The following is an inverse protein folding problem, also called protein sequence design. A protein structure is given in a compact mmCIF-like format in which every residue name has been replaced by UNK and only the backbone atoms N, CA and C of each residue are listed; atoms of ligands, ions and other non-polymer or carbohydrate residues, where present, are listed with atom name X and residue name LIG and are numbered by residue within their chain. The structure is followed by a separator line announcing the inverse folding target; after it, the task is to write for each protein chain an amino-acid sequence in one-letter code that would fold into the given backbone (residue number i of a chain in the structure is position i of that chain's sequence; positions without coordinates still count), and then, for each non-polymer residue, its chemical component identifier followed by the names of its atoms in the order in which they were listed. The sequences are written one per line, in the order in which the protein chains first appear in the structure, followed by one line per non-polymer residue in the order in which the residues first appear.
data_IF_032022717511
#
_entry.id   IF_032022717511
#
_cell.length_a   1.000
_cell.length_b   1.000
_cell.length_c   1.000
_cell.angle_alpha   90.00
_cell.angle_beta   90.00
_cell.angle_gamma   90.00
#
_symmetry.space_group_name_H-M   'P 1'
#
loop_
_entity.id
_entity.type
_entity.pdbx_description
1 polymer ?
#
# COMPACT_ATOMS: atom_id res chain seq x y z
N UNK A 1 21.09 31.76 -9.87
CA UNK A 1 19.80 32.12 -10.04
C UNK A 1 18.93 31.37 -10.21
N UNK A 2 18.53 29.84 -10.46
CA UNK A 2 18.24 28.49 -11.12
C UNK A 2 17.75 27.57 -9.75
N UNK A 3 17.77 27.79 -8.37
CA UNK A 3 17.28 26.80 -7.65
C UNK A 3 15.85 27.33 -7.50
N UNK A 4 15.44 28.22 -7.93
CA UNK A 4 13.56 28.64 -7.89
C UNK A 4 12.39 27.69 -8.55
N UNK A 5 12.86 27.98 -9.79
CA UNK A 5 11.94 26.59 -10.61
C UNK A 5 12.17 25.58 -10.81
N UNK A 6 13.91 24.99 -9.92
CA UNK A 6 13.66 23.54 -9.43
C UNK A 6 12.63 23.12 -8.35
N UNK A 7 12.59 24.05 -7.11
CA UNK A 7 12.15 23.96 -5.78
C UNK A 7 10.71 24.02 -6.55
N UNK A 8 10.22 24.62 -7.09
CA UNK A 8 8.46 25.22 -7.47
C UNK A 8 8.28 24.22 -8.77
N UNK A 9 9.31 23.35 -9.52
CA UNK A 9 8.87 22.37 -10.32
C UNK A 9 8.83 20.61 -9.44
N UNK A 10 9.60 20.85 -8.04
CA UNK A 10 9.49 19.79 -7.29
C UNK A 10 8.38 19.96 -6.32
N UNK A 11 7.95 21.06 -6.03
CA UNK A 11 6.52 21.12 -5.05
C UNK A 11 5.44 21.13 -6.22
N UNK A 12 5.20 21.59 -7.25
CA UNK A 12 4.33 20.94 -7.89
C UNK A 12 4.00 19.53 -8.02
N UNK A 13 5.02 18.86 -8.67
CA UNK A 13 4.89 17.35 -9.20
C UNK A 13 4.31 16.15 -7.17
N UNK A 14 5.22 17.33 -6.03
CA UNK A 14 4.85 16.57 -5.20
C UNK A 14 3.21 16.63 -4.94
N UNK A 15 2.28 17.91 -5.16
CA UNK A 15 1.43 18.33 -5.27
C UNK A 15 0.04 17.37 -5.64
N UNK A 16 0.59 17.21 -7.40
CA UNK A 16 -0.27 16.39 -8.07
C UNK A 16 0.11 14.79 -7.54
N UNK A 17 0.96 14.22 -7.46
CA UNK A 17 0.81 12.77 -6.68
C UNK A 17 0.24 12.36 -5.35
N UNK A 18 -0.49 13.60 -4.44
CA UNK A 18 -1.12 13.96 -3.45
C UNK A 18 -2.65 14.36 -3.77
N UNK A 19 -3.23 13.95 -5.26
CA UNK A 19 -4.48 14.30 -5.26
C UNK A 19 -5.90 13.18 -4.74
N UNK A 20 -6.33 13.15 -4.32
CA UNK A 20 -7.28 12.27 -4.07
C UNK A 20 -8.45 11.51 -5.68
N UNK A 21 -8.03 10.41 -5.45
CA UNK A 21 -8.52 9.31 -6.47
C UNK A 21 -10.50 9.29 -6.36
N UNK A 22 -10.44 9.32 -7.54
CA UNK A 22 -11.90 8.22 -7.81
C UNK A 22 -12.15 7.44 -8.28
N UNK A 23 -12.84 6.30 -8.14
CA UNK A 23 -13.58 5.03 -9.17
C UNK A 23 -14.81 4.87 -8.69
N UNK A 24 -15.54 4.15 -9.76
CA UNK A 24 -16.64 4.01 -10.16
C UNK A 24 -16.50 2.46 -9.85
N UNK A 25 -17.61 1.97 -8.60
CA UNK A 25 -17.73 0.13 -8.65
C UNK A 25 -19.21 0.03 -9.11
N UNK A 26 -18.97 -1.15 -9.73
CA UNK A 26 -19.94 -1.71 -11.02
C UNK A 26 -20.12 -3.06 -10.11
N UNK A 27 -21.38 -3.63 -10.27
CA UNK A 27 -22.17 -5.12 -10.08
C UNK A 27 -23.06 -5.66 -11.03
N UNK A 28 -22.90 -6.92 -10.98
CA UNK A 28 -23.36 -7.79 -12.32
C UNK A 28 -23.81 -9.10 -11.71
N UNK A 29 -24.90 -9.64 -11.61
CA UNK A 29 -25.76 -10.75 -10.99
C UNK A 29 -25.21 -11.73 -12.14
N UNK A 30 -24.15 -12.62 -11.43
CA UNK A 30 -23.50 -14.10 -11.88
C UNK A 30 -24.75 -14.55 -13.22
N UNK A 31 -26.08 -14.94 -12.54
CA UNK A 31 -27.08 -15.73 -13.61
C UNK A 31 -27.87 -14.65 -14.04
N UNK A 32 -27.67 -13.84 -14.32
CA UNK A 32 -28.29 -12.46 -15.26
C UNK A 32 -27.35 -11.96 -16.57
N UNK A 33 -28.44 -11.99 -17.74
CA UNK A 33 -27.39 -11.29 -19.22
C UNK A 33 -27.80 -10.31 -19.45
N UNK A 34 -27.86 -9.19 -18.39
CA UNK A 34 -28.13 -7.96 -18.07
C UNK A 34 -26.79 -6.98 -18.58
N UNK A 35 -26.74 -5.32 -18.49
CA UNK A 35 -25.86 -5.09 -17.88
C UNK A 35 -25.35 -4.91 -17.33
N UNK A 36 -24.13 -4.79 -16.39
CA UNK A 36 -23.34 -4.29 -15.30
C UNK A 36 -23.59 -2.77 -14.64
N UNK A 37 -24.29 -2.99 -13.63
CA UNK A 37 -25.12 -1.63 -13.10
C UNK A 37 -23.99 -0.93 -12.34
N UNK A 38 -24.01 0.40 -12.36
CA UNK A 38 -23.21 1.29 -11.14
C UNK A 38 -23.79 0.70 -10.11
N UNK A 39 -22.99 0.80 -8.98
CA UNK A 39 -22.88 0.78 -7.29
C UNK A 39 -22.82 1.32 -6.50
N UNK A 40 -21.20 2.19 -6.46
CA UNK A 40 -20.65 3.06 -5.91
C UNK A 40 -19.45 3.60 -6.27
N UNK A 41 -19.70 4.83 -5.93
CA UNK A 41 -18.25 5.81 -6.60
C UNK A 41 -17.59 6.07 -4.73
N UNK A 42 -16.16 5.72 -4.86
CA UNK A 42 -15.21 5.39 -3.88
C UNK A 42 -14.49 6.51 -4.29
N UNK A 43 -14.01 7.38 -3.22
CA UNK A 43 -12.85 8.41 -2.97
C UNK A 43 -11.94 7.66 -2.20
N UNK A 44 -10.21 7.95 -2.44
CA UNK A 44 -9.09 7.31 -2.30
C UNK A 44 -7.62 8.14 -2.27
N UNK A 45 -7.43 8.26 -1.09
CA UNK A 45 -6.00 8.32 -0.95
C UNK A 45 -4.99 7.92 -0.29
N UNK A 46 -3.93 7.57 -1.37
CA UNK A 46 -2.72 6.56 -0.86
C UNK A 46 -1.70 7.43 -0.08
N UNK A 47 -1.50 8.70 -0.49
CA UNK A 47 -0.71 9.69 0.26
C UNK A 47 -0.77 10.08 1.35
N UNK A 48 -1.61 9.97 1.39
CA UNK A 48 -2.34 10.45 3.49
C UNK A 48 -1.42 9.37 4.19
N UNK A 49 -0.86 10.22 5.41
CA UNK A 49 -0.47 9.57 6.39
C UNK A 49 -1.34 7.94 7.08
N UNK A 50 -2.68 8.06 6.62
CA UNK A 50 -3.46 6.91 7.09
C UNK A 50 -4.50 7.08 5.63
N UNK A 51 -4.07 6.17 4.57
CA UNK A 51 -4.45 5.83 3.25
C UNK A 51 -5.74 5.52 3.77
N UNK A 52 -6.92 6.27 3.14
CA UNK A 52 -8.02 6.33 3.82
C UNK A 52 -8.73 6.23 2.22
N UNK A 53 -10.28 5.52 2.29
CA UNK A 53 -11.25 5.41 1.27
C UNK A 53 -12.19 5.64 2.03
N UNK A 54 -13.16 6.72 1.35
CA UNK A 54 -14.94 6.89 1.57
C UNK A 54 -15.51 7.02 0.45
N UNK A 55 -16.54 6.31 1.08
CA UNK A 55 -18.01 6.38 -0.20
C UNK A 55 -18.27 7.61 -0.27
N UNK A 56 -18.18 7.86 -2.01
CA UNK A 56 -18.92 9.46 -1.97
C UNK A 56 -20.27 9.23 -2.14
N UNK A 57 -20.73 8.21 -3.20
CA UNK A 57 -22.00 8.09 -3.47
C UNK A 57 -22.54 6.56 -3.28
N UNK A 58 -23.99 5.92 -3.46
CA UNK A 58 -24.00 4.70 -3.16
C UNK A 58 -25.38 4.40 -3.25
N UNK A 59 -25.46 3.47 -4.50
CA UNK A 59 -26.93 3.15 -5.06
C UNK A 59 -27.26 1.70 -4.46
N UNK A 60 -28.04 1.22 -3.69
CA UNK A 60 -28.52 -0.48 -3.68
C UNK A 60 -28.85 -0.88 -4.93
N UNK A 61 -28.34 -1.93 -5.08
CA UNK A 61 -28.52 -2.70 -6.72
C UNK A 61 -29.94 -3.30 -6.79
N UNK A 62 -30.60 -3.40 -7.80
CA UNK A 62 -31.75 -4.08 -7.70
C UNK A 62 -31.31 -5.07 -8.52
N UNK A 63 -31.65 -6.12 -7.40
CA UNK A 63 -30.25 -7.81 -8.09
C UNK A 63 -32.18 -8.41 -8.27
N UNK A 64 -32.23 -9.64 -8.93
CA UNK A 64 -33.27 -10.31 -9.06
C UNK A 64 -33.31 -11.77 -8.07
N UNK A 65 -34.08 -12.12 -7.04
CA UNK A 65 -34.73 -13.00 -5.79
C UNK A 65 -33.84 -14.02 -6.81
N UNK A 66 -33.80 -14.09 -7.98
CA UNK A 66 -33.15 -15.73 -8.64
C UNK A 66 -31.18 -15.81 -8.21
N UNK A 67 -30.51 -14.85 -8.10
CA UNK A 67 -29.30 -14.41 -7.97
C UNK A 67 -28.44 -14.85 -6.79
N UNK A 68 -27.71 -15.52 -6.31
CA UNK A 68 -27.36 -15.76 -4.86
C UNK A 68 -25.85 -14.86 -4.76
N UNK A 69 -25.23 -14.60 -6.15
CA UNK A 69 -23.76 -14.23 -6.28
C UNK A 69 -23.95 -13.12 -7.57
N UNK A 70 -23.14 -11.78 -7.16
CA UNK A 70 -22.98 -11.08 -8.05
C UNK A 70 -21.20 -10.56 -8.07
N UNK A 71 -21.11 -10.30 -9.36
CA UNK A 71 -19.74 -9.68 -9.55
C UNK A 71 -19.34 -8.20 -9.45
N UNK A 72 -18.53 -8.34 -8.83
CA UNK A 72 -18.15 -6.83 -8.37
C UNK A 72 -16.81 -6.35 -8.21
N UNK A 73 -16.66 -5.33 -9.45
CA UNK A 73 -15.45 -4.71 -9.70
C UNK A 73 -15.74 -3.44 -10.92
N UNK A 74 -14.64 -2.73 -11.16
CA UNK A 74 -14.06 -1.99 -12.07
C UNK A 74 -14.74 -1.99 -13.74
N UNK A 75 -15.79 -1.62 -14.44
CA UNK A 75 -15.81 -2.04 -15.60
C UNK A 75 -16.00 -0.70 -16.70
N UNK A 76 -15.62 -1.10 -17.83
CA UNK A 76 -15.63 0.36 -18.68
C UNK A 76 -16.47 0.12 -19.55
N UNK A 77 -18.10 1.04 -19.42
CA UNK A 77 -18.80 1.01 -20.17
C UNK A 77 -18.79 1.53 -22.11
N UNK A 78 -17.43 1.74 -22.09
CA UNK A 78 -16.92 2.10 -23.66
C UNK A 78 -16.65 0.59 -23.81
N UNK A 79 -15.90 -0.28 -23.29
CA UNK A 79 -14.52 -1.13 -24.20
C UNK A 79 -15.72 -2.46 -23.72
N UNK A 80 -17.10 -2.35 -23.09
CA UNK A 80 -17.86 -3.52 -21.75
C UNK A 80 -17.34 -4.18 -21.53
N UNK A 81 -16.21 -4.18 -20.96
CA UNK A 81 -15.49 -5.05 -20.46
C UNK A 81 -14.68 -4.81 -18.53
N UNK A 82 -14.92 -5.45 -17.80
CA UNK A 82 -13.85 -5.47 -16.60
C UNK A 82 -12.46 -4.89 -16.88
N UNK A 83 -12.34 -4.21 -16.10
CA UNK A 83 -10.75 -3.52 -16.32
C UNK A 83 -9.60 -3.90 -15.21
N UNK A 84 -10.44 -4.18 -13.74
CA UNK A 84 -9.71 -4.80 -12.92
C UNK A 84 -9.90 -5.85 -12.47
N UNK A 85 -9.68 -6.89 -11.10
CA UNK A 85 -9.77 -8.27 -10.71
C UNK A 85 -11.26 -7.63 -9.93
N UNK A 86 -12.08 -8.19 -10.23
CA UNK A 86 -13.51 -8.43 -10.07
C UNK A 86 -13.32 -9.41 -9.19
N UNK A 87 -13.99 -9.59 -7.92
CA UNK A 87 -14.69 -10.39 -7.15
C UNK A 87 -15.58 -10.39 -7.00
N UNK A 88 -16.76 -11.82 -6.21
CA UNK A 88 -17.82 -12.34 -6.22
C UNK A 88 -18.32 -12.58 -4.88
N UNK A 89 -19.47 -11.60 -4.64
CA UNK A 89 -19.78 -11.61 -3.25
C UNK A 89 -21.56 -12.04 -3.30
N UNK A 90 -21.95 -12.52 -2.06
CA UNK A 90 -23.06 -13.11 -2.15
C UNK A 90 -24.05 -11.48 -1.87
N UNK A 91 -25.79 -11.97 -2.73
CA UNK A 91 -26.33 -10.73 -2.78
C UNK A 91 -27.21 -10.36 -1.42
N UNK A 92 -27.06 -11.43 -0.41
CA UNK A 92 -27.11 -11.43 0.87
C UNK A 92 -26.67 -10.37 1.11
N UNK A 93 -25.51 -9.68 0.84
CA UNK A 93 -24.06 -8.49 1.11
C UNK A 93 -25.63 -7.29 1.41
N UNK A 94 -26.03 -7.01 0.59
CA UNK A 94 -27.47 -6.09 0.69
C UNK A 94 -28.67 -6.16 0.91
N UNK A 95 -29.00 -7.29 1.65
CA UNK A 95 -29.99 -7.66 2.54
C UNK A 95 -30.53 -6.56 3.45
N UNK A 96 -31.31 -6.32 3.98
CA UNK A 96 -31.63 -5.64 5.45
C UNK A 96 -30.99 -6.31 6.82
N UNK A 97 -30.44 -5.35 7.23
CA UNK A 97 -29.66 -5.68 8.33
C UNK A 97 -27.89 -5.68 7.93
N UNK A 98 -27.89 -5.46 6.86
CA UNK A 98 -26.74 -5.12 6.37
C UNK A 98 -26.31 -3.87 6.00
N UNK A 99 -24.66 -3.33 6.13
CA UNK A 99 -24.15 -2.25 5.49
C UNK A 99 -23.00 -2.67 4.67
N UNK A 100 -23.13 -2.48 3.57
CA UNK A 100 -22.02 -2.79 2.38
C UNK A 100 -20.60 -2.40 2.90
N UNK A 101 -19.61 -2.75 2.82
CA UNK A 101 -18.60 -2.56 2.96
C UNK A 101 -17.39 -2.96 2.15
N UNK A 102 -16.97 -1.55 1.57
CA UNK A 102 -15.77 -2.36 0.11
C UNK A 102 -14.54 -2.25 0.79
N UNK A 103 -13.91 -2.50 -0.42
CA UNK A 103 -12.56 -2.95 0.01
C UNK A 103 -11.85 -2.89 -1.33
N UNK A 104 -11.07 -1.72 -1.32
CA UNK A 104 -10.06 -1.73 -2.25
C UNK A 104 -8.97 -2.04 -2.45
N UNK A 105 -8.53 -2.73 -3.40
CA UNK A 105 -7.02 -2.75 -3.23
C UNK A 105 -6.44 -2.16 -4.42
N UNK A 106 -5.09 -1.21 -4.36
CA UNK A 106 -4.40 -0.63 -5.40
C UNK A 106 -2.66 -1.22 -5.19
N UNK A 107 -2.35 -0.86 -6.08
CA UNK A 107 -1.04 -0.94 -6.47
C UNK A 107 -0.17 -0.41 -5.86
N UNK A 108 1.12 -0.60 -6.00
CA UNK A 108 2.16 0.59 -5.05
C UNK A 108 2.49 2.11 -6.31
N UNK A 109 1.47 1.90 -7.78
CA UNK A 109 1.06 3.36 -8.24
C UNK A 109 -0.10 4.26 -7.85
N UNK A 110 -0.61 3.32 -6.97
CA UNK A 110 -2.27 3.86 -6.49
C UNK A 110 -3.16 3.44 -7.55
N UNK A 111 -3.07 2.71 -8.13
CA UNK A 111 -4.33 2.15 -9.24
C UNK A 111 -4.52 0.96 -8.95
N UNK A 112 -6.06 0.94 -8.96
CA UNK A 112 -6.87 -0.45 -8.40
C UNK A 112 -6.71 -1.22 -9.14
N UNK A 113 -6.02 -2.39 -8.58
CA UNK A 113 -6.05 -3.86 -8.82
C UNK A 113 -7.53 -4.56 -8.62
N UNK A 114 -8.41 -4.21 -7.28
CA UNK A 114 -9.21 -4.98 -7.16
C UNK A 114 -10.63 -4.58 -6.26
N UNK A 115 -11.73 -5.01 -6.88
CA UNK A 115 -12.46 -3.89 -5.74
C UNK A 115 -12.93 -6.05 -4.51
N UNK A 116 -13.65 -5.40 -3.63
CA UNK A 116 -14.09 -6.35 -2.78
C UNK A 116 -15.70 -5.26 -2.29
N UNK A 117 -16.38 -6.85 -1.90
CA UNK A 117 -17.39 -6.19 -0.84
C UNK A 117 -17.96 -6.76 0.36
N UNK A 118 -18.60 -6.88 1.41
CA UNK A 118 -18.66 -7.58 2.73
C UNK A 118 -19.90 -6.63 3.05
N UNK A 119 -20.70 -7.54 3.37
CA UNK A 119 -22.06 -7.10 4.42
C UNK A 119 -21.46 -7.14 5.74
N UNK A 120 -21.64 -5.96 6.43
CA UNK A 120 -21.28 -5.87 7.67
C UNK A 120 -22.82 -5.90 8.62
N UNK A 121 -23.31 -6.95 9.98
CA UNK A 121 -24.43 -6.42 10.23
C UNK A 121 -24.64 -5.57 10.89
N UNK A 122 -25.66 -4.97 10.64
CA UNK A 122 -26.45 -3.37 11.54
C UNK A 122 -26.41 -4.11 12.46
N UNK A 123 -26.20 -3.60 13.74
CA UNK A 123 -26.85 -4.02 14.99
C UNK A 123 -27.26 -2.59 15.73
N UNK A 124 -28.54 -2.18 16.03
CA UNK A 124 -29.17 -0.78 15.79
C UNK A 124 -28.99 -0.61 17.50
N UNK A 125 -28.45 -1.38 18.29
CA UNK A 125 -28.31 -0.90 19.62
C UNK A 125 -26.14 0.00 19.90
N UNK A 126 -25.41 -0.81 18.84
CA UNK A 126 -24.29 -0.16 19.28
C UNK A 126 -23.20 1.01 18.49
N UNK A 127 -23.69 1.12 16.58
CA UNK A 127 -23.63 2.10 15.76
C UNK A 127 -24.05 2.97 15.53
N UNK A 128 -23.80 4.21 15.35
CA UNK A 128 -24.53 5.59 14.68
C UNK A 128 -24.30 5.49 13.27
N UNK A 129 -23.44 4.86 12.97
CA UNK A 129 -22.89 4.85 11.46
C UNK A 129 -23.20 3.68 10.57
N UNK A 130 -24.31 3.72 10.30
CA UNK A 130 -25.42 2.87 9.59
C UNK A 130 -24.80 2.66 7.77
N UNK A 131 -24.17 3.90 7.13
CA UNK A 131 -24.05 3.52 5.86
C UNK A 131 -23.04 3.07 4.89
N UNK A 132 -23.06 3.02 4.01
CA UNK A 132 -21.54 2.52 3.25
C UNK A 132 -20.58 2.56 3.42
N UNK A 133 -19.34 1.44 3.67
CA UNK A 133 -18.33 2.17 4.04
C UNK A 133 -17.11 1.57 3.53
N UNK A 134 -16.04 2.39 3.02
CA UNK A 134 -14.59 1.76 2.39
C UNK A 134 -13.54 1.61 3.14
N UNK A 135 -12.61 0.66 2.74
CA UNK A 135 -11.55 0.65 3.21
C UNK A 135 -10.74 -0.15 2.34
N UNK A 136 -9.21 0.81 2.33
CA UNK A 136 -8.39 0.88 1.03
C UNK A 136 -7.05 -0.02 1.94
N UNK A 137 -6.78 -1.28 0.85
CA UNK A 137 -5.79 -1.91 1.00
C UNK A 137 -4.38 -1.67 -0.10
N UNK A 138 -3.62 -1.13 0.37
CA UNK A 138 -2.03 -0.66 -0.05
C UNK A 138 -1.14 -1.79 -0.52
N UNK A 139 -0.72 -1.68 -1.94
CA UNK A 139 0.20 -2.75 -1.66
C UNK A 139 1.31 -2.55 -0.97
N UNK A 140 1.77 -3.69 -0.12
CA UNK A 140 3.08 -3.49 1.08
C UNK A 140 4.23 -4.52 0.20
N UNK A 141 5.50 -4.17 0.95
CA UNK A 141 6.19 -5.02 0.50
C UNK A 141 6.42 -6.21 1.65
N UNK A 142 5.79 -7.72 1.68
CA UNK A 142 5.78 -8.16 2.82
C UNK A 142 6.96 -8.62 3.42
N UNK A 143 7.08 -9.06 4.51
CA UNK A 143 8.00 -9.51 5.69
C UNK A 143 9.08 -10.07 4.91
N UNK A 144 10.83 -9.97 4.55
CA UNK A 144 11.33 -10.44 4.21
C UNK A 144 12.19 -11.44 4.57
N UNK A 145 12.22 -12.90 4.67
CA UNK A 145 12.99 -13.71 5.56
C UNK A 145 14.50 -13.10 5.74
N UNK A 146 14.63 -12.75 7.12
CA UNK A 146 16.56 -12.70 7.48
C UNK A 146 16.91 -13.81 7.21
N UNK A 147 18.22 -13.45 6.16
CA UNK A 147 19.15 -14.46 5.96
C UNK A 147 19.96 -13.56 6.70
N UNK A 148 20.70 -14.76 7.28
CA UNK A 148 21.62 -14.89 8.01
C UNK A 148 22.96 -14.68 6.98
N UNK A 149 24.16 -14.11 7.37
CA UNK A 149 25.45 -13.58 6.42
C UNK A 149 25.73 -15.01 5.54
N UNK A 150 26.27 -14.61 4.35
CA UNK A 150 26.57 -16.15 3.51
C UNK A 150 27.71 -16.52 4.05
N UNK A 151 27.79 -17.92 4.66
CA UNK A 151 28.65 -18.58 4.68
C UNK A 151 29.66 -18.85 4.31
N UNK A 152 30.87 -17.83 3.64
CA UNK A 152 32.11 -18.66 3.27
C UNK A 152 32.41 -19.77 3.31
N UNK A 153 32.90 -20.66 2.37
CA UNK A 153 33.84 -21.90 2.84
C UNK A 153 34.93 -21.60 1.97
N UNK A 154 36.24 -22.03 2.63
CA UNK A 154 37.43 -22.55 1.70
C UNK A 154 36.86 -23.82 0.50
N UNK A 155 37.91 -23.89 -0.13
CA UNK A 155 37.61 -24.78 -1.21
C UNK A 155 37.44 -26.66 -0.11
N UNK A 156 37.88 -26.53 0.82
CA UNK A 156 37.61 -27.94 1.67
C UNK A 156 36.65 -27.73 2.57
N UNK A 157 35.76 -27.12 2.44
CA UNK A 157 34.42 -26.88 2.77
C UNK A 157 34.09 -26.54 4.46
N UNK A 158 34.95 -26.05 4.99
CA UNK A 158 35.45 -25.63 6.11
C UNK A 158 35.37 -24.19 6.00
N UNK A 159 34.37 -23.46 7.37
CA UNK A 159 34.36 -22.01 7.16
C UNK A 159 35.42 -21.67 7.33
N UNK A 160 35.16 -20.92 6.62
CA UNK A 160 36.61 -19.59 7.14
C UNK A 160 36.47 -18.62 8.03
N UNK A 161 36.86 -18.94 9.27
CA UNK A 161 37.30 -18.18 10.63
C UNK A 161 37.70 -16.76 9.51
N UNK A 162 36.52 -15.89 10.20
CA UNK A 162 37.06 -14.50 9.99
C UNK A 162 38.69 -14.12 10.52
N UNK A 163 39.07 -13.55 9.93
CA UNK A 163 40.64 -13.28 10.59
C UNK A 163 40.68 -12.41 11.36
N UNK A 164 40.58 -12.56 12.80
CA UNK A 164 40.60 -11.26 13.89
C UNK A 164 41.96 -9.91 13.18
N UNK A 165 41.20 -9.09 12.44
CA UNK A 165 42.35 -8.28 12.19
C UNK A 165 43.64 -8.03 13.62
N UNK A 166 44.84 -8.37 13.20
CA UNK A 166 45.98 -8.12 14.20
C UNK A 166 45.49 -6.65 15.22
N UNK A 167 45.74 -6.99 16.53
CA UNK A 167 46.24 -5.91 16.96
C UNK A 167 47.11 -4.28 16.68
N UNK A 168 47.41 -4.56 15.60
CA UNK A 168 48.66 -3.89 15.10
C UNK A 168 47.68 -2.74 13.92
N UNK A 169 47.08 -3.53 12.84
CA UNK A 169 45.68 -3.61 12.00
C UNK A 169 44.89 -2.79 12.49
N UNK A 170 44.33 -3.16 13.68
CA UNK A 170 43.40 -2.24 14.51
C UNK A 170 43.58 -0.63 15.11
N UNK A 171 44.98 -1.11 15.26
CA UNK A 171 45.27 0.31 16.55
C UNK A 171 46.96 1.58 15.87
N UNK A 172 46.99 0.85 14.23
CA UNK A 172 48.16 1.32 13.74
C UNK A 172 48.03 2.91 13.98
N UNK A 173 47.01 3.37 13.44
CA UNK A 173 46.66 4.86 13.17
C UNK A 173 46.99 5.55 15.22
N UNK A 174 46.94 4.69 16.29
CA UNK A 174 47.36 5.43 17.27
C UNK A 174 48.96 5.70 17.62
N UNK A 175 49.23 5.03 16.92
CA UNK A 175 50.69 5.70 16.40
C UNK A 175 50.99 6.50 16.24
N UNK A 176 50.40 7.11 15.05
CA UNK A 176 49.99 8.41 14.21
C UNK A 176 49.55 9.46 15.22
N UNK A 177 48.52 9.44 15.93
CA UNK A 177 48.35 9.98 17.35
C UNK A 177 49.68 10.29 18.38
N UNK A 178 50.08 9.25 18.65
CA UNK A 178 51.30 9.34 19.90
C UNK A 178 52.24 10.29 19.04
N UNK A 179 52.51 10.26 17.57
CA UNK A 179 53.32 10.96 17.20
C UNK A 179 53.76 12.10 17.16
N UNK A 180 51.94 12.84 16.65
CA UNK A 180 51.61 14.03 16.81
C UNK A 180 51.33 14.89 17.79
N UNK A 181 51.15 14.09 18.89
CA UNK A 181 50.76 14.28 20.42
C UNK A 181 52.65 14.95 20.83
N UNK A 182 53.59 13.75 20.98
CA UNK A 182 54.88 14.12 21.32
C UNK A 182 55.36 14.88 20.15
N UNK A 183 55.01 15.20 18.93
CA UNK A 183 55.56 17.03 18.14
C UNK A 183 54.71 18.17 18.59
N UNK A 184 53.81 18.23 19.38
CA UNK A 184 52.30 19.14 19.55
C UNK A 184 53.16 19.29 21.14
N UNK A 185 53.54 18.86 22.21
CA UNK A 185 53.64 18.84 23.74
C UNK A 185 55.35 18.59 23.45
N UNK A 186 56.11 19.33 22.56
CA UNK A 186 57.44 19.71 22.37
C UNK A 186 57.65 20.94 22.26
N UNK A 187 56.67 21.72 21.73
CA UNK A 187 56.52 23.75 21.88
C UNK A 187 56.13 24.44 22.80
N UNK A 188 56.50 24.11 24.28
CA UNK A 188 56.27 24.52 25.34
C UNK A 188 57.66 25.16 26.65
N UNK A 189 58.55 25.30 25.60
CA UNK A 189 60.22 26.73 26.32
C UNK A 189 61.04 26.78 25.58
N UNK A 190 60.92 28.20 26.07
CA UNK A 190 61.73 29.55 25.52
C UNK A 190 61.71 29.99 24.59
#
# INVERSE_FOLDING_TARGET
MHFVPVLTALLAAALAAAQPRSVQVYIHPISSSSKPAPLAEITYDTAALSSSASVISYEAPELPESSDLARIGLYDTKSSQWISGSTVASTENFSKGYAPHFVLSVDSRGEVISTALKGVRIDAGQTRDFGPQATLLVETKGKQPELNKPVVLSPEGKKVEEEEKSFFQKYWWMIGIAVFVLMGSGGAEK
#
